data_IF_535315958949
#
_entry.id   IF_535315958949
#
_cell.length_a   1.000
_cell.length_b   1.000
_cell.length_c   1.000
_cell.angle_alpha   90.00
_cell.angle_beta   90.00
_cell.angle_gamma   90.00
#
_symmetry.space_group_name_H-M   'P 1'
#
loop_
_entity.id
_entity.type
_entity.pdbx_description
1 polymer ?
#
# COMPACT_ATOMS: atom_id res chain seq x y z
N UNK A 1 10.73 -63.23 66.25
CA UNK A 1 9.63 -62.80 65.75
C UNK A 1 10.61 -62.48 64.20
N UNK A 2 10.20 -63.22 63.04
CA UNK A 2 10.84 -63.51 62.01
C UNK A 2 10.96 -62.82 60.53
N UNK A 3 12.27 -62.23 60.27
CA UNK A 3 12.83 -63.31 58.99
C UNK A 3 12.10 -62.68 57.45
N UNK A 4 12.47 -62.52 56.66
CA UNK A 4 12.61 -62.87 55.26
C UNK A 4 11.91 -61.85 54.36
N UNK A 5 12.14 -61.36 53.26
CA UNK A 5 13.03 -61.80 52.08
C UNK A 5 12.92 -60.67 50.83
N UNK A 6 13.69 -60.47 49.84
CA UNK A 6 13.67 -60.69 48.21
C UNK A 6 13.33 -59.69 47.73
N UNK A 7 14.60 -58.74 47.29
CA UNK A 7 15.11 -59.05 45.77
C UNK A 7 14.31 -58.24 44.73
N UNK A 8 14.50 -57.28 43.86
CA UNK A 8 14.85 -57.77 42.27
C UNK A 8 15.71 -56.61 41.92
N UNK A 9 16.39 -56.76 40.81
CA UNK A 9 16.88 -56.03 40.64
C UNK A 9 16.59 -55.04 39.10
N UNK A 10 16.93 -53.98 38.31
CA UNK A 10 16.54 -53.20 37.06
C UNK A 10 17.75 -52.16 37.04
N UNK A 11 18.87 -52.29 35.96
CA UNK A 11 19.97 -51.82 35.40
C UNK A 11 19.28 -50.60 34.28
N UNK A 12 20.07 -49.86 34.24
CA UNK A 12 20.53 -49.22 32.75
C UNK A 12 19.03 -48.64 31.90
N UNK A 13 19.99 -47.11 31.41
CA UNK A 13 20.25 -46.63 30.33
C UNK A 13 19.38 -45.80 29.19
N UNK A 14 19.13 -45.03 29.06
CA UNK A 14 19.57 -44.03 28.00
C UNK A 14 18.10 -43.97 26.81
N UNK A 15 17.56 -42.54 26.65
CA UNK A 15 17.61 -42.49 25.47
C UNK A 15 17.41 -40.99 25.35
N UNK A 16 18.04 -40.59 24.80
CA UNK A 16 18.13 -39.66 23.77
C UNK A 16 16.82 -39.11 23.27
N UNK A 17 16.09 -37.73 23.73
CA UNK A 17 14.95 -37.14 23.33
C UNK A 17 15.58 -36.19 22.35
N UNK A 18 15.31 -36.02 20.76
CA UNK A 18 15.27 -35.02 19.69
C UNK A 18 14.85 -34.04 20.15
N UNK A 19 15.15 -32.83 20.27
CA UNK A 19 14.05 -31.34 19.88
C UNK A 19 14.00 -31.16 18.93
N UNK A 20 12.95 -31.25 18.63
CA UNK A 20 11.89 -30.64 17.57
C UNK A 20 11.25 -29.06 18.09
N UNK A 21 11.85 -27.92 17.86
CA UNK A 21 11.20 -27.11 18.54
C UNK A 21 10.51 -26.09 17.32
N UNK A 22 9.05 -26.75 17.04
CA UNK A 22 8.44 -26.05 15.97
C UNK A 22 7.63 -24.85 16.63
N UNK A 23 7.85 -23.51 16.04
CA UNK A 23 7.54 -22.20 16.73
C UNK A 23 6.75 -21.86 15.13
N UNK A 24 5.68 -22.54 15.64
CA UNK A 24 4.56 -22.13 14.73
C UNK A 24 3.51 -20.95 15.04
N UNK A 25 4.20 -19.99 14.49
CA UNK A 25 2.79 -19.05 15.02
C UNK A 25 1.60 -19.30 15.14
N UNK A 26 0.77 -18.92 15.96
CA UNK A 26 -0.94 -19.55 16.15
C UNK A 26 -1.50 -18.58 15.07
N UNK A 27 -2.10 -19.52 14.20
CA UNK A 27 -3.51 -18.91 13.55
C UNK A 27 -4.07 -18.03 14.56
N UNK A 28 -4.71 -16.98 13.53
CA UNK A 28 -5.18 -15.47 14.56
C UNK A 28 -6.31 -16.03 14.98
N UNK A 29 -6.43 -15.63 16.58
CA UNK A 29 -8.10 -16.05 17.02
C UNK A 29 -9.05 -14.86 16.67
N UNK A 30 -10.46 -15.61 16.63
CA UNK A 30 -11.44 -15.16 15.92
C UNK A 30 -11.57 -13.03 16.19
N UNK A 31 -11.09 -13.00 17.35
CA UNK A 31 -11.09 -11.97 17.55
C UNK A 31 -10.25 -10.55 16.75
N UNK A 32 -8.68 -11.57 16.34
CA UNK A 32 -8.05 -10.27 15.57
C UNK A 32 -8.56 -10.26 13.68
N UNK A 33 -9.57 -10.69 13.37
CA UNK A 33 -9.87 -10.43 12.34
C UNK A 33 -11.47 -10.04 11.68
N UNK A 34 -11.86 -8.51 11.71
CA UNK A 34 -12.83 -7.91 11.69
C UNK A 34 -13.47 -8.04 10.59
N UNK A 35 -14.22 -8.90 10.07
CA UNK A 35 -14.76 -9.09 9.09
C UNK A 35 -16.04 -8.34 8.85
N UNK A 36 -16.09 -7.26 7.84
CA UNK A 36 -17.02 -6.16 7.57
C UNK A 36 -17.54 -6.89 6.41
N UNK A 37 -18.87 -7.02 6.64
CA UNK A 37 -19.74 -6.96 5.42
C UNK A 37 -20.18 -5.56 4.74
N UNK A 38 -19.78 -5.00 3.67
CA UNK A 38 -20.27 -4.14 2.55
C UNK A 38 -21.40 -3.83 1.66
N UNK A 39 -22.61 -3.90 2.61
CA UNK A 39 -23.89 -3.84 1.51
C UNK A 39 -23.67 -2.54 0.47
N UNK A 40 -23.98 -2.94 -0.99
CA UNK A 40 -23.81 -1.72 -2.07
C UNK A 40 -25.10 -1.81 -2.55
N UNK A 41 -25.58 -0.31 -2.18
CA UNK A 41 -26.89 -0.17 -2.90
C UNK A 41 -26.75 0.13 -3.96
N UNK A 42 -27.53 -0.35 -5.37
CA UNK A 42 -27.61 -0.41 -6.54
C UNK A 42 -28.89 0.92 -6.83
N UNK A 43 -28.34 2.31 -7.49
CA UNK A 43 -29.19 2.95 -8.07
C UNK A 43 -29.17 3.02 -9.34
N UNK A 44 -29.87 2.10 -10.24
CA UNK A 44 -30.09 2.80 -11.39
C UNK A 44 -30.96 3.68 -12.25
N UNK A 45 -30.28 4.37 -13.06
CA UNK A 45 -31.59 5.42 -13.89
C UNK A 45 -30.81 5.34 -15.25
N UNK A 46 -31.48 5.22 -16.35
CA UNK A 46 -31.46 4.99 -17.86
C UNK A 46 -32.16 6.70 -18.27
N UNK A 47 -31.60 6.73 -19.44
CA UNK A 47 -32.67 7.55 -20.65
C UNK A 47 -31.16 8.09 -21.46
N UNK A 48 -31.19 7.98 -22.94
CA UNK A 48 -32.25 7.57 -23.96
C UNK A 48 -31.85 8.81 -24.74
N UNK A 49 -31.71 8.60 -25.96
CA UNK A 49 -31.73 9.66 -27.22
C UNK A 49 -30.90 11.10 -27.60
N UNK A 50 -30.31 10.99 -28.39
CA UNK A 50 -30.73 11.26 -29.90
C UNK A 50 -29.55 11.49 -30.78
N UNK A 51 -29.77 10.98 -31.92
CA UNK A 51 -28.94 11.32 -33.36
C UNK A 51 -29.52 12.71 -33.93
N UNK A 52 -28.76 13.34 -34.53
CA UNK A 52 -29.14 13.67 -35.67
C UNK A 52 -27.96 14.20 -36.61
N UNK A 53 -27.83 13.94 -37.90
CA UNK A 53 -26.73 14.12 -38.90
C UNK A 53 -27.34 15.40 -39.88
N UNK A 54 -26.08 15.68 -40.55
CA UNK A 54 -26.57 16.73 -41.56
C UNK A 54 -25.07 17.23 -42.51
N UNK A 55 -25.18 16.53 -43.97
CA UNK A 55 -24.02 16.36 -44.47
C UNK A 55 -23.96 18.28 -45.25
N UNK A 56 -22.81 18.25 -45.78
CA UNK A 56 -22.49 19.21 -46.62
C UNK A 56 -22.68 19.59 -47.95
N UNK A 57 -22.70 21.00 -48.55
CA UNK A 57 -22.67 21.71 -50.05
C UNK A 57 -21.83 22.41 -49.68
N UNK A 58 -21.63 22.75 -51.03
CA UNK A 58 -20.89 24.27 -51.88
C UNK A 58 -19.37 24.26 -52.44
N UNK A 59 -19.66 23.63 -53.51
CA UNK A 59 -18.21 24.20 -54.47
C UNK A 59 -17.87 25.83 -54.60
N UNK A 60 -16.89 25.85 -55.24
CA UNK A 60 -15.54 26.81 -55.46
C UNK A 60 -16.24 28.30 -56.49
N UNK A 61 -15.74 28.89 -57.16
CA UNK A 61 -14.27 28.69 -57.61
C UNK A 61 -13.02 29.70 -57.68
N UNK A 62 -11.84 28.91 -58.73
CA UNK A 62 -10.72 29.10 -58.87
C UNK A 62 -10.71 31.10 -59.36
N UNK A 63 -9.44 31.86 -58.69
CA UNK A 63 -9.10 33.25 -59.92
C UNK A 63 -7.62 32.94 -59.89
N UNK A 64 -7.01 32.70 -60.81
CA UNK A 64 -5.58 32.77 -61.16
C UNK A 64 -5.17 34.59 -61.33
N UNK A 65 -3.56 34.26 -60.78
CA UNK A 65 -3.15 35.33 -61.60
C UNK A 65 -2.11 36.53 -61.45
N UNK A 66 -0.26 36.47 -61.52
CA UNK A 66 0.64 37.22 -61.12
C UNK A 66 1.40 37.33 -60.26
N UNK A 67 2.49 37.08 -59.86
CA UNK A 67 3.81 37.94 -60.78
C UNK A 67 4.22 39.08 -59.16
N UNK A 68 5.71 38.54 -58.88
CA UNK A 68 6.50 39.16 -59.05
C UNK A 68 6.55 40.68 -57.95
N UNK A 69 6.51 40.73 -56.20
CA UNK A 69 7.75 41.37 -56.38
C UNK A 69 8.48 41.03 -54.70
N UNK A 70 9.78 40.73 -54.73
CA UNK A 70 10.55 40.92 -53.70
C UNK A 70 10.07 42.19 -52.71
N UNK A 71 10.40 42.55 -51.38
CA UNK A 71 11.46 43.33 -50.53
C UNK A 71 11.86 42.84 -49.59
N UNK A 72 13.19 42.69 -49.31
CA UNK A 72 13.98 43.17 -48.35
C UNK A 72 13.69 42.06 -46.92
N UNK A 73 14.99 41.57 -46.41
CA UNK A 73 15.04 40.81 -45.42
C UNK A 73 14.63 41.57 -43.71
N UNK A 74 13.35 40.79 -43.53
CA UNK A 74 13.43 41.10 -42.06
C UNK A 74 14.15 40.57 -41.33
N UNK A 75 14.96 41.17 -40.13
CA UNK A 75 15.44 40.23 -38.76
C UNK A 75 14.61 39.27 -38.80
N UNK A 76 14.53 38.13 -38.62
CA UNK A 76 14.07 36.76 -38.37
C UNK A 76 13.62 36.88 -36.54
N UNK A 77 12.66 37.07 -36.76
CA UNK A 77 12.17 36.97 -35.21
C UNK A 77 12.48 35.66 -34.91
N UNK A 78 13.07 35.25 -34.13
CA UNK A 78 13.85 33.99 -33.53
C UNK A 78 12.08 34.21 -32.96
N UNK A 79 11.26 32.86 -32.92
CA UNK A 79 10.41 31.93 -32.63
C UNK A 79 11.02 31.60 -31.22
N UNK A 80 10.55 32.31 -29.92
CA UNK A 80 10.94 31.29 -28.79
C UNK A 80 10.51 29.67 -28.56
N UNK A 81 11.68 29.20 -28.03
CA UNK A 81 11.81 28.43 -27.74
C UNK A 81 10.93 27.86 -26.93
N UNK A 82 9.76 26.49 -26.81
CA UNK A 82 8.96 26.22 -26.13
C UNK A 82 9.77 26.23 -24.56
N UNK A 83 9.44 26.91 -23.59
CA UNK A 83 9.64 26.43 -22.11
C UNK A 83 9.60 25.00 -21.60
N UNK A 84 10.16 24.34 -21.67
CA UNK A 84 10.11 23.15 -21.32
C UNK A 84 8.82 22.72 -20.18
N UNK A 85 8.08 22.24 -20.05
CA UNK A 85 6.42 21.90 -19.42
C UNK A 85 7.79 21.37 -18.07
N UNK A 86 7.19 22.15 -16.87
CA UNK A 86 7.83 21.08 -15.73
C UNK A 86 7.41 19.96 -15.42
N UNK A 87 7.96 19.31 -15.04
CA UNK A 87 8.16 18.14 -14.52
C UNK A 87 7.22 17.84 -13.70
N UNK A 88 6.26 16.69 -13.13
CA UNK A 88 5.68 16.41 -11.80
C UNK A 88 6.80 16.54 -10.81
N UNK A 89 6.47 16.48 -9.64
CA UNK A 89 7.32 16.35 -8.72
C UNK A 89 5.98 15.38 -7.21
N UNK A 90 6.44 14.70 -5.94
CA UNK A 90 5.82 14.42 -4.83
C UNK A 90 5.52 15.91 -4.78
N UNK A 91 4.23 16.06 -3.66
CA UNK A 91 3.55 16.87 -2.92
C UNK A 91 3.90 18.00 -2.31
N UNK A 92 5.25 18.09 -1.59
CA UNK A 92 6.31 18.39 -1.14
C UNK A 92 7.31 18.84 -1.75
N UNK A 93 7.35 18.90 -2.95
CA UNK A 93 8.32 19.16 -3.60
C UNK A 93 9.33 18.17 -4.11
N UNK A 94 10.44 18.20 -5.44
CA UNK A 94 11.46 17.09 -5.95
C UNK A 94 10.45 15.61 -6.35
N UNK A 95 11.41 14.97 -6.49
CA UNK A 95 11.40 13.22 -7.66
C UNK A 95 11.61 12.23 -6.17
N UNK A 96 12.33 12.54 -5.29
CA UNK A 96 12.81 11.52 -4.67
C UNK A 96 12.21 11.37 -3.05
N UNK A 97 11.62 9.97 -2.93
CA UNK A 97 10.76 9.96 -1.62
C UNK A 97 12.19 9.70 -0.18
N UNK A 98 13.58 9.92 -0.66
CA UNK A 98 14.50 9.72 0.46
C UNK A 98 14.69 11.07 1.38
N UNK A 99 14.10 11.66 0.74
CA UNK A 99 14.38 13.23 1.26
C UNK A 99 12.77 13.59 2.62
N UNK A 100 11.81 12.38 2.38
CA UNK A 100 10.85 12.25 3.45
C UNK A 100 10.79 11.59 4.63
N UNK A 101 10.53 11.88 5.64
CA UNK A 101 9.56 10.54 6.42
C UNK A 101 8.08 10.11 6.22
N UNK A 102 7.56 9.61 5.68
CA UNK A 102 6.33 9.42 5.47
C UNK A 102 5.81 8.86 6.79
N UNK A 103 4.67 9.43 7.38
CA UNK A 103 3.85 9.05 8.37
C UNK A 103 2.11 8.93 7.83
N UNK A 104 1.46 8.28 8.60
CA UNK A 104 0.09 8.05 7.61
C UNK A 104 -0.73 7.34 8.55
N UNK A 105 -2.27 7.15 8.67
CA UNK A 105 -3.43 6.63 9.04
C UNK A 105 -4.03 5.75 7.82
N UNK A 106 -4.29 4.12 7.96
CA UNK A 106 -5.01 3.36 7.43
C UNK A 106 -6.41 4.02 7.55
N UNK A 107 -7.29 3.79 6.70
CA UNK A 107 -8.73 3.34 7.02
C UNK A 107 -9.89 3.00 5.24
N UNK A 108 -11.03 2.96 6.28
CA UNK A 108 -11.95 2.83 5.23
C UNK A 108 -13.38 3.17 5.66
N UNK A 109 -14.00 4.59 4.95
CA UNK A 109 -15.13 5.19 5.50
C UNK A 109 -16.39 4.45 5.89
N UNK A 110 -16.66 4.48 6.79
CA UNK A 110 -18.06 3.76 7.62
C UNK A 110 -17.49 2.60 7.79
N UNK A 111 -16.38 2.24 8.03
CA UNK A 111 -15.58 0.86 8.43
C UNK A 111 -14.72 1.21 9.67
N UNK A 112 -14.95 1.92 10.98
CA UNK A 112 -14.48 2.11 11.98
C UNK A 112 -12.95 1.26 12.08
N UNK A 113 -13.35 -0.30 12.52
CA UNK A 113 -13.09 -1.53 12.75
C UNK A 113 -11.48 -1.10 11.41
N UNK A 114 -11.70 -0.53 10.30
CA UNK A 114 -10.12 -0.65 9.35
C UNK A 114 -9.28 0.35 9.59
N UNK A 115 -9.60 0.86 10.23
CA UNK A 115 -8.45 2.26 11.03
C UNK A 115 -8.93 3.35 10.70
N UNK A 116 -8.65 4.25 11.72
CA UNK A 116 -8.65 6.10 11.76
C UNK A 116 -9.27 6.60 10.99
N UNK A 117 -8.35 6.63 9.76
CA UNK A 117 -8.75 7.21 8.67
C UNK A 117 -10.43 7.57 7.95
N UNK A 118 -10.79 6.26 8.10
CA UNK A 118 -12.47 6.00 8.12
C UNK A 118 -13.16 6.91 8.71
N UNK A 119 -12.68 7.45 10.10
CA UNK A 119 -13.69 7.96 11.07
C UNK A 119 -13.83 9.30 10.94
N UNK A 120 -14.84 10.21 11.05
CA UNK A 120 -15.03 11.55 11.24
C UNK A 120 -14.82 11.98 9.89
N UNK A 121 -14.28 13.38 10.01
CA UNK A 121 -14.21 14.10 8.70
C UNK A 121 -12.70 14.30 8.43
N UNK A 122 -12.68 13.75 7.25
CA UNK A 122 -11.15 13.83 6.22
C UNK A 122 -10.25 14.67 6.18
N UNK A 123 -10.63 16.03 6.39
CA UNK A 123 -9.42 17.43 6.53
C UNK A 123 -9.02 17.19 8.04
N UNK A 124 -10.06 16.88 8.88
CA UNK A 124 -9.69 16.32 10.32
C UNK A 124 -8.48 15.53 10.59
N UNK A 125 -8.80 14.42 9.89
CA UNK A 125 -7.92 13.51 10.25
C UNK A 125 -6.39 13.72 9.32
N UNK A 126 -6.31 14.40 8.17
CA UNK A 126 -5.12 14.83 7.98
C UNK A 126 -4.38 16.21 8.83
N UNK A 127 -4.66 17.41 8.69
CA UNK A 127 -4.65 17.45 10.16
C UNK A 127 -3.75 16.92 11.47
N UNK A 128 -4.26 15.95 11.46
CA UNK A 128 -4.39 15.23 12.74
C UNK A 128 -2.58 13.74 12.23
N UNK A 129 -2.65 13.63 11.21
CA UNK A 129 -1.43 13.07 10.55
C UNK A 129 -0.55 13.86 10.51
N UNK A 130 -0.48 15.30 9.88
CA UNK A 130 0.77 16.31 9.83
C UNK A 130 0.77 16.60 11.11
N UNK A 131 0.34 16.56 12.04
CA UNK A 131 0.57 16.68 13.75
C UNK A 131 0.96 15.69 14.24
N UNK A 132 1.02 14.42 14.08
CA UNK A 132 1.62 13.22 14.37
C UNK A 132 3.24 13.34 13.27
N UNK A 133 2.88 13.11 12.02
CA UNK A 133 4.44 13.98 11.10
C UNK A 133 5.64 14.51 11.84
N UNK A 134 5.26 15.62 12.25
CA UNK A 134 6.45 16.23 12.74
C UNK A 134 7.07 15.71 13.83
N UNK A 135 6.70 14.70 14.86
CA UNK A 135 7.40 14.31 15.90
C UNK A 135 7.98 13.08 15.40
N UNK A 136 7.98 12.32 14.16
CA UNK A 136 8.71 10.97 13.85
C UNK A 136 9.79 11.39 12.29
N UNK A 137 9.62 12.99 11.55
CA UNK A 137 10.29 13.64 11.14
C UNK A 137 11.70 13.34 11.65
N UNK A 138 12.26 13.66 12.68
CA UNK A 138 13.77 14.20 12.61
C UNK A 138 14.70 14.08 11.83
N UNK A 139 15.61 13.64 11.14
CA UNK A 139 16.19 13.85 10.37
C UNK A 139 15.78 14.39 9.01
N UNK A 140 14.28 14.41 8.86
CA UNK A 140 13.70 13.86 7.42
C UNK A 140 12.82 15.14 7.42
N UNK A 141 11.79 15.42 6.15
CA UNK A 141 10.71 16.17 6.37
C UNK A 141 9.44 15.13 6.45
N UNK A 142 8.62 16.03 7.25
CA UNK A 142 7.41 15.32 7.32
C UNK A 142 6.55 15.26 6.36
N UNK A 143 6.24 13.75 6.08
CA UNK A 143 5.35 13.68 4.47
C UNK A 143 3.60 12.86 4.78
N UNK A 144 2.74 13.72 5.09
CA UNK A 144 1.32 12.77 5.69
C UNK A 144 1.32 11.91 4.39
N UNK A 145 0.39 10.56 5.30
CA UNK A 145 0.48 9.78 4.11
C UNK A 145 -0.99 9.26 4.23
N UNK A 146 -2.67 8.94 3.71
CA UNK A 146 -3.58 8.91 3.50
C UNK A 146 -3.51 7.02 2.99
N UNK A 147 -3.75 6.23 3.71
CA UNK A 147 -3.32 4.74 3.12
C UNK A 147 -5.18 4.62 3.37
N UNK A 148 -5.92 4.88 2.07
CA UNK A 148 -7.21 4.64 2.27
C UNK A 148 -7.34 2.61 1.74
N UNK A 149 -8.23 2.08 1.88
CA UNK A 149 -8.02 0.09 1.63
C UNK A 149 -9.29 0.63 0.15
N UNK A 150 -8.21 0.56 -0.72
CA UNK A 150 -8.92 0.64 -2.14
C UNK A 150 -9.82 -0.93 -2.61
N UNK A 151 -9.33 -2.08 -1.78
CA UNK A 151 -9.80 -3.40 -2.21
C UNK A 151 -9.50 -3.70 -1.26
N UNK A 152 -10.89 -4.59 -0.37
CA UNK A 152 -11.50 -4.94 0.84
C UNK A 152 -11.32 -6.63 1.13
N UNK A 153 -10.64 -7.57 1.58
CA UNK A 153 -11.44 -9.02 1.86
C UNK A 153 -12.61 -9.26 2.52
N UNK A 154 -13.53 -10.02 1.89
CA UNK A 154 -14.24 -10.70 2.21
C UNK A 154 -14.52 -12.13 3.09
N UNK A 155 -15.16 -12.15 3.84
CA UNK A 155 -15.48 -13.52 4.86
C UNK A 155 -16.50 -14.17 3.94
N UNK A 156 -17.21 -13.79 2.77
CA UNK A 156 -17.88 -13.93 1.56
C UNK A 156 -17.56 -13.64 0.22
N UNK A 157 -18.07 -15.24 -0.29
CA UNK A 157 -17.88 -14.75 -2.04
C UNK A 157 -18.61 -13.65 -2.96
N UNK A 158 -17.83 -12.74 -3.59
CA UNK A 158 -18.83 -11.78 -3.96
C UNK A 158 -18.97 -12.70 -5.48
N UNK A 159 -19.89 -11.97 -6.03
CA UNK A 159 -20.56 -12.63 -7.50
C UNK A 159 -18.74 -12.86 -8.66
N UNK A 160 -17.98 -12.53 -8.33
CA UNK A 160 -16.88 -13.00 -9.42
C UNK A 160 -16.04 -14.21 -8.62
N UNK A 161 -16.72 -14.70 -7.52
CA UNK A 161 -16.10 -15.88 -6.57
C UNK A 161 -14.22 -14.79 -6.07
N UNK A 162 -14.42 -14.18 -5.73
CA UNK A 162 -12.49 -13.38 -5.33
C UNK A 162 -12.54 -12.79 -3.75
N UNK A 163 -13.48 -13.02 -3.36
CA UNK A 163 -13.93 -12.66 -1.95
C UNK A 163 -13.27 -11.44 -1.49
N UNK A 164 -13.64 -10.24 -2.25
CA UNK A 164 -13.18 -8.84 -2.10
C UNK A 164 -14.55 -8.00 -2.23
N UNK A 165 -13.97 -6.90 -1.88
CA UNK A 165 -15.13 -5.44 -2.61
C UNK A 165 -14.15 -4.49 -3.08
N UNK A 166 -14.21 -3.51 -3.78
CA UNK A 166 -13.65 -2.45 -3.97
C UNK A 166 -14.58 -1.51 -3.79
N UNK A 167 -13.45 0.01 -3.61
CA UNK A 167 -14.20 1.20 -2.98
C UNK A 167 -14.30 2.19 -4.12
N UNK A 168 -15.21 3.11 -3.95
CA UNK A 168 -16.15 3.35 -5.35
C UNK A 168 -14.66 4.02 -5.68
N UNK A 169 -14.56 4.74 -7.23
CA UNK A 169 -14.08 5.65 -7.84
C UNK A 169 -14.15 6.88 -7.30
N UNK A 170 -15.76 7.43 -6.34
CA UNK A 170 -15.90 8.70 -6.06
C UNK A 170 -15.01 9.05 -4.40
N UNK A 171 -14.98 7.31 -3.92
CA UNK A 171 -14.77 7.27 -2.31
C UNK A 171 -12.50 8.00 -3.23
N UNK A 172 -12.58 7.00 -3.45
CA UNK A 172 -11.14 7.28 -3.83
C UNK A 172 -11.07 8.66 -4.75
N UNK A 173 -11.64 9.33 -5.19
CA UNK A 173 -11.77 10.88 -5.79
C UNK A 173 -11.91 11.92 -4.32
N UNK A 174 -12.34 11.54 -3.50
CA UNK A 174 -12.49 12.24 -2.21
C UNK A 174 -11.38 12.21 -1.23
N UNK A 175 -10.56 11.42 -1.31
CA UNK A 175 -9.16 10.98 -0.16
C UNK A 175 -8.22 11.37 -1.12
N UNK A 176 -8.30 11.08 -2.67
CA UNK A 176 -7.15 12.51 -3.83
C UNK A 176 -7.15 13.74 -3.53
N UNK A 177 -8.80 13.91 -3.50
CA UNK A 177 -8.58 15.37 -3.45
C UNK A 177 -8.31 16.23 -2.14
N UNK A 178 -8.41 15.62 -1.03
CA UNK A 178 -7.58 15.84 0.52
C UNK A 178 -6.12 15.89 0.70
N UNK A 179 -5.95 14.91 -0.13
CA UNK A 179 -4.41 14.22 -0.40
C UNK A 179 -3.79 15.76 -1.17
N UNK A 180 -4.19 15.73 -2.12
CA UNK A 180 -3.84 17.23 -2.88
C UNK A 180 -4.02 18.91 -2.00
N UNK A 181 -5.06 18.76 -1.50
CA UNK A 181 -5.51 19.72 -0.43
C UNK A 181 -4.38 19.66 0.20
N UNK A 182 -3.90 18.81 0.71
CA UNK A 182 -3.09 18.55 2.07
C UNK A 182 -1.32 18.29 1.50
N UNK A 183 -1.37 18.62 0.43
CA UNK A 183 -0.14 18.19 -0.09
C UNK A 183 0.31 16.69 0.48
N UNK A 184 -0.03 15.92 0.76
CA UNK A 184 0.05 14.71 1.22
C UNK A 184 0.28 13.36 0.11
N UNK A 185 0.17 12.21 0.45
CA UNK A 185 0.65 10.77 -0.52
C UNK A 185 -0.58 10.31 -0.10
N UNK A 186 -1.78 9.71 -1.12
CA UNK A 186 -2.15 8.80 -1.16
C UNK A 186 -1.98 7.31 -1.53
N UNK A 187 -1.99 6.27 -0.48
CA UNK A 187 -1.83 5.07 -0.49
C UNK A 187 -3.41 4.35 -1.07
N UNK A 188 -3.25 3.28 -2.31
CA UNK A 188 -4.07 2.72 -2.31
C UNK A 188 -4.02 1.22 -1.58
N UNK A 189 -4.83 1.23 -1.00
CA UNK A 189 -4.06 -0.21 -0.03
C UNK A 189 -4.88 -1.64 -0.57
N UNK A 190 -4.40 -2.84 -1.08
CA UNK A 190 -4.97 -3.74 -1.74
C UNK A 190 -5.06 -4.86 -0.71
N UNK A 191 -6.59 -5.62 -0.20
CA UNK A 191 -6.57 -6.79 0.34
C UNK A 191 -7.26 -7.90 -0.60
N UNK A 192 -6.51 -8.67 -1.76
CA UNK A 192 -7.01 -8.70 -3.01
C UNK A 192 -8.24 -9.75 -2.84
N UNK A 193 -8.02 -10.77 -1.30
CA UNK A 193 -8.63 -12.01 -1.56
C UNK A 193 -8.36 -13.02 -2.24
N UNK A 194 -9.25 -13.48 -3.14
CA UNK A 194 -9.06 -14.34 -4.80
C UNK A 194 -8.51 -13.93 -5.48
N UNK A 195 -8.66 -12.46 -5.67
CA UNK A 195 -8.12 -12.21 -6.81
C UNK A 195 -6.77 -11.74 -7.29
N UNK A 196 -6.32 -11.76 -8.41
CA UNK A 196 -4.81 -11.40 -8.59
C UNK A 196 -4.36 -10.31 -8.29
N UNK A 197 -3.45 -9.98 -7.65
CA UNK A 197 -2.85 -8.32 -6.89
C UNK A 197 -2.36 -7.47 -7.86
N UNK A 198 -1.64 -7.83 -8.82
CA UNK A 198 -1.18 -7.38 -9.98
C UNK A 198 -2.56 -6.91 -11.11
N UNK A 199 -3.82 -8.21 -11.28
CA UNK A 199 -4.90 -7.54 -11.48
C UNK A 199 -5.78 -6.52 -11.18
N UNK A 200 -5.65 -6.31 -9.44
CA UNK A 200 -6.02 -5.08 -8.60
C UNK A 200 -5.51 -3.79 -8.48
N UNK A 201 -4.09 -3.68 -9.10
CA UNK A 201 -3.30 -2.74 -9.10
C UNK A 201 -3.83 -2.15 -10.45
N UNK A 202 -3.82 -2.66 -11.18
CA UNK A 202 -4.35 -2.61 -12.88
C UNK A 202 -5.29 -2.12 -12.72
N UNK A 203 -6.62 -2.33 -11.80
CA UNK A 203 -7.61 -1.56 -11.99
C UNK A 203 -7.61 -0.05 -11.56
N UNK A 204 -6.53 -0.14 -10.53
CA UNK A 204 -6.71 1.50 -10.22
C UNK A 204 -5.19 2.50 -11.05
N UNK A 205 -5.35 1.51 -11.96
CA UNK A 205 -4.20 2.56 -13.31
C UNK A 205 -4.42 4.08 -13.21
N UNK A 206 -5.89 4.62 -13.90
CA UNK A 206 -6.54 6.00 -13.19
C UNK A 206 -5.83 6.92 -12.62
N UNK A 207 -5.54 6.31 -11.38
CA UNK A 207 -5.12 6.71 -9.93
C UNK A 207 -3.80 6.89 -9.83
N UNK A 208 -3.29 5.65 -10.24
CA UNK A 208 -1.71 5.52 -10.39
C UNK A 208 -0.84 6.48 -11.32
N UNK A 209 -1.75 7.07 -12.19
CA UNK A 209 -0.75 7.95 -13.16
C UNK A 209 -1.04 9.53 -12.52
N UNK A 210 -0.81 9.51 -11.07
CA UNK A 210 -0.66 11.12 -10.46
C UNK A 210 0.33 10.71 -9.63
N UNK A 211 1.02 11.77 -9.93
CA UNK A 211 2.46 11.86 -8.96
C UNK A 211 1.92 11.96 -7.20
N UNK A 212 1.11 11.80 -6.60
CA UNK A 212 0.89 11.81 -5.40
C UNK A 212 0.16 10.32 -4.80
N UNK A 213 0.10 9.43 -6.28
CA UNK A 213 -0.52 8.28 -5.56
C UNK A 213 0.34 6.95 -5.68
N UNK A 214 0.37 5.90 -4.29
CA UNK A 214 1.49 4.97 -4.34
C UNK A 214 0.12 3.94 -4.18
N UNK A 215 1.17 2.24 -3.99
CA UNK A 215 0.20 1.23 -3.55
C UNK A 215 0.51 0.66 -1.96
N UNK A 216 -0.52 0.00 -1.07
CA UNK A 216 0.15 -0.48 -0.36
C UNK A 216 -0.63 -1.80 -0.92
N UNK A 217 -0.16 -2.87 -0.34
CA UNK A 217 -0.35 -4.41 -0.09
C UNK A 217 -0.58 -5.03 1.43
N UNK A 218 -1.62 -5.82 1.31
CA UNK A 218 -1.48 -6.36 2.59
C UNK A 218 -1.61 -7.49 2.29
N UNK A 219 -0.60 -8.51 2.03
CA UNK A 219 -0.50 -10.18 1.47
C UNK A 219 -0.96 -10.81 2.42
N UNK A 220 -1.50 -10.95 3.34
CA UNK A 220 -2.11 -11.96 4.42
C UNK A 220 -3.79 -11.74 4.06
N UNK A 221 -4.33 -11.21 3.56
CA UNK A 221 -5.43 -11.60 2.79
C UNK A 221 -5.54 -11.90 1.43
N UNK A 222 -3.75 -12.52 0.68
CA UNK A 222 -4.38 -12.96 -0.61
C UNK A 222 -4.25 -14.31 -0.53
N UNK A 223 -5.25 -14.66 -0.70
CA UNK A 223 -5.98 -16.13 -0.85
C UNK A 223 -5.67 -17.27 -1.66
N UNK A 224 -5.18 -18.53 -1.87
CA UNK A 224 -5.08 -19.39 -2.68
C UNK A 224 -6.46 -20.31 -3.09
N UNK A 225 -6.33 -21.21 -3.68
CA UNK A 225 -7.60 -21.81 -4.03
C UNK A 225 -8.12 -22.42 -2.90
N UNK A 226 -9.47 -22.21 -2.52
CA UNK A 226 -10.23 -22.75 -1.71
C UNK A 226 -9.92 -22.08 0.01
N UNK A 227 -8.90 -21.40 0.26
CA UNK A 227 -8.85 -20.33 1.38
C UNK A 227 -9.79 -19.37 1.08
N UNK A 228 -10.37 -19.08 2.48
CA UNK A 228 -11.25 -17.71 2.83
C UNK A 228 -10.62 -17.03 3.76
N UNK A 229 -10.84 -15.69 2.97
CA UNK A 229 -10.18 -14.65 4.24
C UNK A 229 -10.88 -14.68 5.58
N UNK A 230 -9.72 -14.36 6.39
CA UNK A 230 -10.21 -14.59 7.85
C UNK A 230 -10.01 -15.97 8.64
N UNK A 231 -9.89 -17.12 8.13
CA UNK A 231 -9.52 -18.32 8.62
C UNK A 231 -8.08 -18.79 8.39
N UNK A 232 -7.49 -18.56 7.46
CA UNK A 232 -5.99 -18.64 7.66
C UNK A 232 -5.69 -17.35 7.17
N UNK A 233 -3.74 -17.14 7.13
CA UNK A 233 -3.06 -16.22 6.46
C UNK A 233 -2.93 -16.34 4.88
N UNK A 234 -3.21 -15.86 4.06
CA UNK A 234 -2.51 -15.54 2.64
C UNK A 234 -1.40 -15.27 2.50
N UNK A 235 -0.74 -14.97 1.46
CA UNK A 235 0.79 -15.34 1.37
C UNK A 235 0.95 -14.27 0.01
N UNK A 236 2.48 -14.03 -0.06
CA UNK A 236 2.44 -12.97 -1.39
C UNK A 236 4.19 -13.64 -1.74
N UNK A 237 4.75 -13.61 -2.68
CA UNK A 237 5.74 -13.60 -3.41
C UNK A 237 6.43 -12.20 -3.42
N UNK A 238 7.88 -12.84 -3.50
CA UNK A 238 9.52 -11.65 -4.13
C UNK A 238 9.20 -11.36 -5.06
N UNK A 239 8.63 -12.74 -6.15
CA UNK A 239 8.19 -12.56 -7.77
C UNK A 239 7.16 -11.34 -7.71
N UNK A 240 5.85 -11.78 -6.78
CA UNK A 240 4.69 -10.64 -7.85
C UNK A 240 5.08 -9.63 -7.06
N UNK A 241 5.18 -9.44 -5.83
CA UNK A 241 6.15 -7.88 -5.64
C UNK A 241 6.59 -7.05 -6.55
N UNK A 242 7.71 -8.05 -7.30
CA UNK A 242 8.16 -7.02 -8.65
C UNK A 242 7.84 -7.27 -9.57
N UNK A 243 6.67 -8.10 -9.83
CA UNK A 243 5.89 -8.06 -10.96
C UNK A 243 4.84 -6.63 -10.38
N UNK A 244 4.48 -6.52 -9.57
CA UNK A 244 3.77 -4.88 -9.26
C UNK A 244 4.62 -3.69 -9.79
N UNK A 245 6.07 -3.87 -9.07
CA UNK A 245 6.99 -3.02 -8.82
C UNK A 245 7.10 -2.62 -10.47
N UNK A 246 7.54 -3.60 -11.18
CA UNK A 246 7.53 -3.29 -12.77
C UNK A 246 6.37 -2.79 -13.30
N UNK A 247 5.36 -2.89 -13.19
CA UNK A 247 3.59 -2.25 -13.48
C UNK A 247 4.08 -1.13 -13.17
N UNK A 248 4.45 -0.90 -12.15
CA UNK A 248 4.31 0.71 -11.33
C UNK A 248 5.44 1.76 -12.32
N UNK A 249 6.58 0.93 -12.33
CA UNK A 249 7.73 1.17 -12.99
C UNK A 249 7.66 1.55 -14.40
N UNK A 250 6.89 0.95 -15.20
CA UNK A 250 6.22 1.48 -16.46
C UNK A 250 5.12 2.75 -16.29
N UNK A 251 4.45 3.11 -15.06
CA UNK A 251 3.29 3.66 -14.87
C UNK A 251 4.68 5.36 -15.03
N UNK A 252 5.72 5.23 -14.19
CA UNK A 252 6.33 6.16 -13.81
C UNK A 252 7.16 6.71 -14.46
N UNK A 253 7.67 5.40 -15.76
CA UNK A 253 8.36 6.03 -17.06
C UNK A 253 7.17 6.58 -18.28
N UNK A 254 5.99 5.95 -18.26
CA UNK A 254 5.18 6.84 -19.32
C UNK A 254 5.14 7.96 -19.09
N UNK A 255 4.31 8.96 -17.76
CA UNK A 255 3.92 9.68 -17.28
C UNK A 255 4.98 10.79 -17.22
N UNK A 256 6.41 10.65 -16.87
CA UNK A 256 7.36 11.51 -16.10
C UNK A 256 7.21 11.56 -14.72
N UNK A 257 6.92 10.21 -14.27
CA UNK A 257 6.72 10.55 -12.76
C UNK A 257 7.56 10.62 -11.24
N UNK A 258 7.51 11.52 -10.35
CA UNK A 258 8.09 11.01 -9.25
C UNK A 258 8.37 9.66 -9.19
N UNK A 259 9.20 9.42 -7.75
CA UNK A 259 9.22 8.00 -7.31
C UNK A 259 7.71 7.87 -6.78
N UNK A 260 7.59 6.59 -6.79
CA UNK A 260 6.19 6.01 -6.12
C UNK A 260 6.31 4.91 -5.07
N UNK A 261 5.57 4.84 -3.82
CA UNK A 261 5.79 4.33 -2.87
C UNK A 261 5.14 2.81 -3.08
N UNK A 262 5.81 1.89 -3.00
CA UNK A 262 4.75 0.70 -3.07
C UNK A 262 5.39 -0.04 -1.47
N UNK A 263 4.25 -0.05 -1.12
CA UNK A 263 4.08 -0.83 0.71
C UNK A 263 3.55 -2.04 0.88
N UNK A 264 3.96 -3.24 1.14
CA UNK A 264 3.62 -4.54 1.40
C UNK A 264 3.83 -4.20 3.22
N UNK A 265 2.44 -5.06 3.50
CA UNK A 265 2.74 -5.08 5.07
C UNK A 265 2.61 -6.51 5.47
N UNK A 266 3.91 -7.04 6.67
CA UNK A 266 3.48 -8.17 7.03
C UNK A 266 3.79 -8.48 8.61
N UNK A 267 2.70 -9.37 8.90
CA UNK A 267 2.23 -9.75 9.89
C UNK A 267 3.25 -10.58 10.98
N UNK A 268 3.68 -11.60 9.41
CA UNK A 268 4.24 -12.60 10.01
C UNK A 268 5.55 -13.01 8.90
N UNK A 269 6.43 -13.90 9.15
CA UNK A 269 7.58 -14.34 7.96
C UNK A 269 6.92 -15.24 6.96
N UNK A 270 5.90 -16.07 7.51
CA UNK A 270 5.05 -17.19 6.22
C UNK A 270 4.15 -16.00 5.27
N UNK A 271 4.06 -14.64 5.40
CA UNK A 271 3.28 -14.12 4.29
C UNK A 271 4.23 -13.58 3.38
N UNK A 272 5.12 -13.56 3.47
CA UNK A 272 5.83 -13.00 2.34
C UNK A 272 7.32 -14.03 1.87
N UNK A 273 6.38 -15.06 1.14
CA UNK A 273 7.54 -16.16 0.88
C UNK A 273 8.73 -15.44 -0.09
N UNK A 274 9.96 -16.35 -0.63
CA UNK A 274 10.99 -16.19 -1.49
C UNK A 274 11.37 -14.56 -1.81
N UNK A 275 11.57 -13.54 -0.37
CA UNK A 275 11.48 -12.53 -0.70
C UNK A 275 13.10 -12.22 -1.48
N UNK A 276 13.93 -12.62 -1.37
CA UNK A 276 15.14 -13.01 -2.05
C UNK A 276 14.85 -12.85 -3.50
N UNK A 277 13.61 -13.43 -4.42
CA UNK A 277 13.11 -13.19 -5.29
C UNK A 277 12.97 -11.87 -5.69
N UNK A 278 12.53 -10.50 -4.74
CA UNK A 278 12.68 -9.05 -4.93
C UNK A 278 13.19 -8.36 -6.03
N UNK A 279 12.87 -7.69 -6.80
CA UNK A 279 14.00 -6.92 -7.74
C UNK A 279 13.37 -5.68 -7.63
N UNK A 280 14.36 -4.52 -7.07
CA UNK A 280 14.34 -2.78 -7.17
C UNK A 280 13.64 -2.54 -8.22
N UNK A 281 12.74 -1.60 -8.71
CA UNK A 281 12.31 -1.07 -10.24
C UNK A 281 12.82 0.24 -10.36
N UNK A 282 13.41 0.41 -11.22
CA UNK A 282 13.39 2.11 -11.54
C UNK A 282 12.12 2.91 -10.94
N UNK A 283 12.02 4.14 -10.24
CA UNK A 283 11.23 4.95 -9.65
C UNK A 283 10.42 4.04 -8.50
N UNK A 284 10.42 3.15 -8.46
CA UNK A 284 9.67 2.75 -7.11
C UNK A 284 10.37 2.50 -6.20
N UNK A 285 9.98 2.74 -5.16
CA UNK A 285 10.57 2.89 -3.77
C UNK A 285 9.43 1.84 -2.76
N UNK A 286 10.55 0.25 -2.64
CA UNK A 286 9.62 0.01 -1.92
C UNK A 286 9.89 -0.56 -0.32
N UNK A 287 8.79 -0.40 0.15
CA UNK A 287 8.45 -0.63 2.15
C UNK A 287 8.24 -1.59 2.08
N UNK A 288 9.23 -2.46 3.06
CA UNK A 288 8.49 -3.84 3.85
C UNK A 288 8.18 -2.95 5.40
N UNK A 289 6.54 -2.92 6.05
CA UNK A 289 5.93 -2.65 6.72
C UNK A 289 5.84 -3.66 7.43
N UNK A 290 6.51 -3.34 9.11
CA UNK A 290 6.01 -4.68 10.08
C UNK A 290 4.71 -4.47 10.75
N UNK A 291 3.82 -5.27 10.56
CA UNK A 291 2.76 -5.36 11.02
C UNK A 291 1.87 -6.24 12.17
N UNK A 292 2.80 -6.13 12.98
CA UNK A 292 2.56 -7.43 14.45
C UNK A 292 1.77 -6.06 15.70
N UNK A 293 0.16 -6.80 16.05
CA UNK A 293 0.19 -6.19 17.09
C UNK A 293 1.06 -6.71 18.57
N UNK A 294 1.12 -5.71 19.66
CA UNK A 294 1.36 -6.37 20.72
C UNK A 294 1.56 -5.17 21.87
N UNK A 295 2.79 -5.52 22.83
CA UNK A 295 3.43 -4.96 23.71
C UNK A 295 4.95 -4.48 22.66
N UNK A 296 5.38 -2.91 23.38
CA UNK A 296 6.48 -2.67 23.10
C UNK A 296 7.60 -3.56 22.72
N UNK A 297 7.46 -4.55 23.68
CA UNK A 297 8.55 -5.89 23.58
C UNK A 297 8.46 -6.61 22.26
N UNK A 298 7.43 -7.01 21.93
CA UNK A 298 6.92 -7.58 20.97
C UNK A 298 7.25 -7.11 19.66
N UNK A 299 6.74 -5.79 19.68
CA UNK A 299 6.51 -5.30 18.51
C UNK A 299 8.20 -5.36 18.01
N UNK A 300 9.18 -5.09 19.32
CA UNK A 300 10.55 -4.91 18.54
C UNK A 300 11.04 -6.05 18.08
N UNK A 301 10.23 -7.01 18.74
CA UNK A 301 10.72 -8.27 18.47
C UNK A 301 10.12 -8.92 17.17
N UNK A 302 8.77 -8.76 16.41
CA UNK A 302 8.68 -8.89 15.87
C UNK A 302 9.41 -7.95 14.26
N UNK A 303 9.90 -6.59 14.72
CA UNK A 303 10.76 -6.10 14.01
C UNK A 303 12.06 -6.28 13.84
N UNK A 304 12.71 -7.31 14.86
CA UNK A 304 14.05 -7.84 14.04
C UNK A 304 14.04 -9.31 13.78
N UNK A 305 12.66 -9.73 13.84
CA UNK A 305 12.24 -10.96 12.92
C UNK A 305 12.25 -10.62 11.49
N UNK A 306 11.53 -9.58 11.22
CA UNK A 306 11.26 -9.19 9.98
C UNK A 306 12.49 -8.68 8.87
N UNK A 307 12.94 -7.53 9.43
CA UNK A 307 13.99 -7.39 9.24
C UNK A 307 15.26 -7.73 8.80
N UNK A 308 15.73 -9.33 9.54
CA UNK A 308 17.06 -9.72 9.30
C UNK A 308 17.37 -9.73 8.16
N UNK A 309 16.63 -10.56 7.50
CA UNK A 309 16.86 -11.14 5.60
C UNK A 309 16.43 -10.10 4.66
N UNK A 310 15.56 -9.13 4.76
CA UNK A 310 15.51 -7.93 4.34
C UNK A 310 16.21 -7.69 2.79
N UNK A 311 16.01 -7.88 1.56
CA UNK A 311 16.51 -7.49 0.37
C UNK A 311 17.16 -6.36 0.17
N UNK A 312 18.41 -6.10 -0.89
CA UNK A 312 18.68 -4.96 -0.69
C UNK A 312 17.79 -3.84 -1.63
N UNK A 313 17.79 -2.64 -1.22
CA UNK A 313 17.36 -1.47 -2.14
C UNK A 313 15.30 -1.26 -1.08
N UNK A 314 15.36 -2.94 -0.37
CA UNK A 314 13.86 -2.56 0.41
C UNK A 314 14.24 -1.54 1.54
N UNK A 315 13.52 -0.13 1.87
CA UNK A 315 12.58 0.39 2.69
C UNK A 315 12.08 -0.19 4.14
N UNK A 316 12.38 0.32 5.18
CA UNK A 316 11.78 -0.15 5.87
C UNK A 316 10.40 0.81 6.70
N UNK A 317 9.20 0.05 7.29
CA UNK A 317 7.85 0.54 7.66
C UNK A 317 7.52 0.27 9.15
N UNK A 318 7.12 0.91 9.89
CA UNK A 318 6.29 0.30 11.10
C UNK A 318 4.45 0.52 11.41
N UNK A 319 3.95 -0.30 11.44
CA UNK A 319 2.51 -0.11 12.01
C UNK A 319 2.74 0.00 13.28
N UNK A 320 1.86 0.50 14.06
CA UNK A 320 1.41 0.74 15.10
C UNK A 320 -0.39 1.03 15.20
N UNK A 321 -0.56 0.30 16.23
CA UNK A 321 -2.15 0.04 16.71
C UNK A 321 -2.81 0.71 18.29
N UNK A 322 -3.61 1.73 17.76
CA UNK A 322 -3.81 2.67 18.71
C UNK A 322 -4.50 2.33 19.53
N UNK A 323 -5.56 1.06 19.47
CA UNK A 323 -6.30 0.40 20.61
C UNK A 323 -5.37 -0.98 21.07
N UNK A 324 -5.08 -2.05 19.80
CA UNK A 324 -4.38 -3.27 20.25
C UNK A 324 -2.73 -3.19 20.79
N UNK A 325 -2.15 -2.50 20.45
CA UNK A 325 -1.24 -1.78 21.18
C UNK A 325 -1.07 -1.78 22.68
N UNK A 326 -2.49 -1.06 22.33
CA UNK A 326 -2.49 -0.55 24.04
C UNK A 326 -3.42 -1.39 25.01
N UNK A 327 -3.84 -2.50 24.75
CA UNK A 327 -4.44 -3.92 25.20
C UNK A 327 -3.12 -4.34 26.09
N UNK A 328 -3.41 -3.62 27.41
CA UNK A 328 -2.74 -4.45 28.79
C UNK A 328 -1.49 -3.82 28.73
N UNK A 329 -0.61 -2.77 28.18
CA UNK A 329 0.43 -2.42 27.56
C UNK A 329 -0.04 -0.94 27.28
N UNK A 330 1.43 -0.22 26.04
CA UNK A 330 0.99 1.44 25.87
C UNK A 330 1.95 1.26 24.24
N UNK A 331 1.51 2.08 23.61
CA UNK A 331 2.11 2.39 22.28
C UNK A 331 3.43 2.41 22.26
N UNK A 332 4.63 2.31 21.34
CA UNK A 332 5.75 2.84 21.58
C UNK A 332 5.81 4.66 20.98
N UNK A 333 6.61 4.81 21.81
CA UNK A 333 7.08 6.33 21.86
C UNK A 333 8.18 6.73 20.21
N UNK A 334 7.54 7.93 19.64
CA UNK A 334 8.32 8.49 18.07
C UNK A 334 9.55 8.18 18.62
N UNK A 335 10.26 8.59 19.48
CA UNK A 335 11.79 7.81 20.23
C UNK A 335 12.53 6.58 20.19
N UNK A 336 11.48 5.87 20.50
CA UNK A 336 11.59 4.34 20.62
C UNK A 336 11.69 3.49 19.23
N UNK A 337 10.33 3.98 18.28
CA UNK A 337 10.16 3.54 17.00
C UNK A 337 11.45 4.32 16.08
N UNK A 338 11.91 5.71 16.35
CA UNK A 338 12.91 6.03 15.24
C UNK A 338 14.57 5.51 16.16
N UNK A 339 14.53 4.83 17.21
CA UNK A 339 15.52 4.23 17.71
C UNK A 339 15.75 2.56 16.87
N UNK A 340 14.25 2.16 16.50
CA UNK A 340 14.62 0.65 15.55
C UNK A 340 15.70 0.58 14.27
N UNK A 341 16.18 0.18 14.76
CA UNK A 341 17.32 -0.68 12.98
C UNK A 341 17.20 -1.93 12.62
N UNK A 342 17.36 -1.51 11.25
CA UNK A 342 16.75 0.06 10.38
C UNK A 342 16.49 1.04 10.88
N UNK A 343 16.10 2.38 10.75
CA UNK A 343 15.47 2.95 11.15
C UNK A 343 14.42 3.27 10.25
N UNK A 344 12.80 3.11 10.70
CA UNK A 344 12.05 3.14 9.41
C UNK A 344 11.43 4.48 8.79
N UNK A 345 11.54 4.44 7.35
CA UNK A 345 11.25 5.33 6.79
C UNK A 345 9.21 5.48 6.21
N UNK A 346 8.83 4.68 6.78
CA UNK A 346 7.21 5.00 7.25
C UNK A 346 7.13 4.15 8.26
N UNK A 347 5.71 5.63 9.12
CA UNK A 347 5.61 5.08 10.16
C UNK A 347 3.72 5.04 9.83
N UNK A 348 2.75 4.10 10.25
CA UNK A 348 1.59 4.15 9.94
C UNK A 348 1.08 3.78 10.97
N UNK A 349 -0.18 4.29 11.14
CA UNK A 349 -1.33 4.25 12.55
C UNK A 349 -2.35 3.52 11.84
N UNK A 350 -2.98 2.38 12.72
CA UNK A 350 -4.21 2.02 12.65
C UNK A 350 -5.10 2.46 13.64
#
# INVERSE_FOLDING_TARGET
MPATDRASAGQDALRHDDGGGGSGTPPPTRRGMLSVAAAAGIGLLAGCGEESAGSPSGAGPQGSGKAERSPSATPSKSSPSPTPKPRPELPRGGRELSRYRLVGYCGLPGAAALGRLGIGDLDDQVRQIEKTARAYAADREPQPVLELLATVANSSAGPDGTYRSRTSPDTIRRFHDAAKRHRALLLLNIQPGRASVLGEVKALREWLVHPDVGIALDPEWEMGPGEVPGNTYGHTSGKELTDVARYLSGIIDEHDLPQKPLVFHQVAVSVVSDQSALRPQPGVVVIKSADGIGSPGMKRDTWRQLVRNQPEGVRTGFKLFYEEDTEGSRLMTPEEVLALRPRPDYVMFE
#
